data_IF_045506751981
#
_entry.id   IF_045506751981
#
_cell.length_a   1.000
_cell.length_b   1.000
_cell.length_c   1.000
_cell.angle_alpha   90.00
_cell.angle_beta   90.00
_cell.angle_gamma   90.00
#
_symmetry.space_group_name_H-M   'P 1'
#
loop_
_entity.id
_entity.type
_entity.pdbx_description
1 polymer ?
#
# COMPACT_ATOMS: atom_id res chain seq x y z
N UNK A 1 -8.36 -15.23 1.95
CA UNK A 1 -7.92 -14.02 0.74
C UNK A 1 -7.17 -13.10 2.30
N UNK A 2 -6.55 -11.67 2.16
CA UNK A 2 -6.70 -11.11 3.67
C UNK A 2 -7.68 -10.17 4.11
N UNK A 3 -8.49 -9.85 3.32
CA UNK A 3 -10.19 -9.49 3.93
C UNK A 3 -10.65 -11.01 4.88
N UNK A 4 -10.55 -11.95 4.05
CA UNK A 4 -11.70 -13.10 5.63
C UNK A 4 -11.04 -13.30 6.50
N UNK A 5 -9.32 -12.88 6.10
CA UNK A 5 -8.79 -13.25 7.35
C UNK A 5 -8.90 -11.91 8.83
N UNK A 6 -9.40 -10.83 8.31
CA UNK A 6 -10.08 -10.09 9.19
C UNK A 6 -10.65 -10.49 9.98
N UNK A 7 -11.87 -11.28 9.13
CA UNK A 7 -13.44 -11.55 10.01
C UNK A 7 -13.35 -12.42 10.74
N UNK A 8 -12.39 -13.56 10.17
CA UNK A 8 -12.12 -14.88 11.19
C UNK A 8 -10.73 -14.68 12.46
N UNK A 9 -9.62 -13.84 12.28
CA UNK A 9 -8.83 -13.79 13.59
C UNK A 9 -8.32 -12.37 13.61
N UNK A 10 -9.72 -11.29 13.88
CA UNK A 10 -9.51 -9.97 13.86
C UNK A 10 -8.41 -9.43 14.84
N UNK A 11 -8.04 -10.27 15.71
CA UNK A 11 -6.94 -9.61 17.12
C UNK A 11 -5.63 -10.14 16.85
N UNK A 12 -5.50 -11.01 15.69
CA UNK A 12 -4.24 -11.81 15.43
C UNK A 12 -3.24 -11.23 14.55
N UNK A 13 -1.97 -10.79 15.21
CA UNK A 13 -1.23 -10.14 14.41
C UNK A 13 -1.00 -10.49 12.84
N UNK A 14 -1.19 -9.07 11.82
CA UNK A 14 -1.07 -9.21 10.07
C UNK A 14 0.66 -9.11 10.01
N UNK A 15 0.86 -8.28 10.54
CA UNK A 15 2.42 -7.37 10.32
C UNK A 15 2.80 -6.70 11.38
N UNK A 16 4.38 -7.35 11.45
CA UNK A 16 5.23 -7.01 12.54
C UNK A 16 6.59 -6.14 12.48
N UNK A 17 6.64 -5.17 12.87
CA UNK A 17 8.03 -4.19 11.87
C UNK A 17 8.10 -3.44 13.38
N UNK A 18 9.23 -2.80 12.89
CA UNK A 18 10.24 -1.94 14.13
C UNK A 18 9.60 -0.59 14.25
N UNK A 19 8.47 -0.27 13.03
CA UNK A 19 7.50 1.24 13.64
C UNK A 19 6.25 0.63 13.80
N UNK A 20 6.23 -0.31 14.69
CA UNK A 20 4.87 -1.35 15.32
C UNK A 20 4.17 -2.09 14.71
N UNK A 21 2.93 -2.85 15.02
CA UNK A 21 2.28 -4.27 14.79
C UNK A 21 1.22 -3.76 14.38
N UNK A 22 0.57 -4.36 13.32
CA UNK A 22 -0.92 -4.41 13.12
C UNK A 22 -1.24 -6.07 13.24
N UNK A 23 -2.38 -5.60 13.97
CA UNK A 23 -3.60 -6.72 14.13
C UNK A 23 -4.23 -6.86 12.71
N UNK A 24 -5.22 -8.27 11.67
CA UNK A 24 -5.67 -8.24 11.07
C UNK A 24 -6.67 -7.17 10.49
N UNK A 25 -7.74 -6.92 11.79
CA UNK A 25 -8.59 -5.90 11.78
C UNK A 25 -7.86 -4.59 11.47
N UNK A 26 -6.84 -3.78 12.21
CA UNK A 26 -6.41 -2.63 12.07
C UNK A 26 -5.80 -2.50 10.42
N UNK A 27 -5.39 -3.29 10.23
CA UNK A 27 -4.58 -3.31 8.93
C UNK A 27 -5.53 -3.46 7.42
N UNK A 28 -6.50 -4.03 7.85
CA UNK A 28 -7.66 -3.57 6.43
C UNK A 28 -8.39 -2.16 6.63
N UNK A 29 -8.64 -2.05 8.06
CA UNK A 29 -9.45 -0.85 8.53
C UNK A 29 -8.43 0.27 7.90
N UNK A 30 -7.16 0.49 7.87
CA UNK A 30 -6.51 1.05 7.74
C UNK A 30 -6.44 1.45 6.03
N UNK A 31 -6.07 -0.21 5.37
CA UNK A 31 -6.11 -0.32 3.89
C UNK A 31 -7.39 0.38 3.24
N UNK A 32 -8.35 -0.22 4.06
CA UNK A 32 -9.82 0.69 2.94
C UNK A 32 -9.99 1.77 3.27
N UNK A 33 -9.50 2.56 4.52
CA UNK A 33 -9.47 3.98 4.84
C UNK A 33 -8.62 4.68 3.83
N UNK A 34 -7.80 4.14 3.75
CA UNK A 34 -6.36 4.72 2.44
C UNK A 34 -6.97 4.10 1.40
N UNK A 35 -7.22 3.53 0.38
CA UNK A 35 -8.44 3.02 -0.75
C UNK A 35 -9.00 3.73 -1.38
N UNK A 36 -10.48 4.21 -0.48
CA UNK A 36 -11.14 5.05 -0.35
C UNK A 36 -11.01 6.65 -0.92
N UNK A 37 -9.73 6.75 0.28
CA UNK A 37 -9.13 8.36 -0.35
C UNK A 37 -8.42 8.10 -1.76
N UNK A 38 -7.70 7.03 -1.86
CA UNK A 38 -7.48 6.82 -3.51
C UNK A 38 -8.28 7.05 -4.26
N UNK A 39 -9.33 6.39 -4.53
CA UNK A 39 -10.08 6.04 -5.10
C UNK A 39 -11.08 7.90 -5.70
N UNK A 40 -11.40 8.41 -4.22
CA UNK A 40 -11.69 9.64 -4.38
C UNK A 40 -10.41 10.80 -5.20
N UNK A 41 -9.74 10.47 -4.70
CA UNK A 41 -8.48 10.93 -5.98
C UNK A 41 -8.15 10.36 -7.23
N UNK A 42 -9.03 9.47 -7.94
CA UNK A 42 -9.44 9.36 -8.86
C UNK A 42 -8.56 7.94 -9.44
N UNK A 43 -8.22 6.86 -8.53
CA UNK A 43 -7.58 5.82 -8.50
C UNK A 43 -8.69 4.57 -9.21
N UNK A 44 -8.10 4.58 -10.21
CA UNK A 44 -9.07 2.92 -11.47
C UNK A 44 -7.96 2.41 -11.55
N UNK A 45 -8.86 1.13 -12.33
CA UNK A 45 -7.72 -0.12 -13.29
C UNK A 45 -6.94 0.34 -14.10
N UNK A 46 -5.87 -0.18 -14.23
CA UNK A 46 -4.55 0.46 -15.12
C UNK A 46 -4.17 2.02 -14.54
N UNK A 47 -4.32 2.28 -13.40
CA UNK A 47 -3.59 3.77 -12.86
C UNK A 47 -2.71 2.92 -11.98
N UNK A 48 -1.26 3.83 -12.71
CA UNK A 48 0.38 3.39 -11.81
C UNK A 48 0.52 4.38 -10.21
N UNK A 49 -0.02 4.00 -9.10
CA UNK A 49 0.13 4.57 -8.01
C UNK A 49 1.95 4.47 -7.38
N UNK A 50 2.49 5.87 -7.21
CA UNK A 50 4.23 5.13 -6.97
C UNK A 50 4.06 5.00 -5.47
N UNK A 51 4.39 4.28 -4.95
CA UNK A 51 5.05 4.05 -3.28
C UNK A 51 7.16 4.42 -2.90
N UNK A 52 6.88 5.69 -2.61
CA UNK A 52 8.06 6.01 -2.26
C UNK A 52 8.25 5.85 -0.77
N UNK A 53 8.88 4.93 -0.08
CA UNK A 53 9.12 5.04 1.41
C UNK A 53 9.46 4.06 1.86
N UNK A 54 10.01 3.90 3.40
CA UNK A 54 11.08 2.78 3.93
C UNK A 54 10.13 2.26 4.48
N UNK A 55 10.71 0.18 4.52
CA UNK A 55 9.96 -0.23 4.99
C UNK A 55 9.37 -0.38 6.25
N UNK A 56 8.41 -0.59 6.58
CA UNK A 56 7.39 -0.85 7.64
C UNK A 56 5.45 -1.25 7.22
N UNK A 57 4.88 -0.77 8.70
CA UNK A 57 3.60 -1.39 8.10
C UNK A 57 2.82 -0.29 7.55
N UNK A 58 3.04 0.71 7.14
CA UNK A 58 2.89 1.86 6.46
C UNK A 58 2.93 1.42 4.77
N UNK A 59 3.90 1.07 4.27
CA UNK A 59 4.40 0.33 2.88
C UNK A 59 3.15 -0.82 2.95
N UNK A 60 3.33 -2.01 3.94
CA UNK A 60 1.83 -3.14 3.89
C UNK A 60 0.64 -2.45 3.91
N UNK A 61 -0.04 -1.06 4.17
CA UNK A 61 -1.24 -0.39 4.43
C UNK A 61 -1.05 0.12 2.81
N UNK A 62 -0.45 0.45 2.59
CA UNK A 62 -0.34 1.47 1.30
C UNK A 62 -0.55 0.61 -0.40
N UNK A 63 0.10 -0.84 -0.27
CA UNK A 63 0.59 -1.59 -0.74
C UNK A 63 -1.27 -2.13 -1.14
N UNK A 64 -1.98 -2.67 -0.31
CA UNK A 64 -2.90 -3.16 0.02
C UNK A 64 -4.20 -1.81 -0.26
N UNK A 65 -3.83 -0.93 0.08
CA UNK A 65 -5.30 0.07 -0.32
C UNK A 65 -5.18 0.56 -1.75
N UNK A 66 -3.89 0.22 -2.42
CA UNK A 66 -3.44 0.79 -4.13
C UNK A 66 -4.69 -0.69 -4.66
N UNK A 67 -4.04 -1.57 -4.38
CA UNK A 67 -4.85 -2.98 -4.86
C UNK A 67 -6.52 -3.04 -4.38
N UNK A 68 -7.22 -2.42 -3.13
CA UNK A 68 -8.51 -2.14 -2.83
C UNK A 68 -9.02 -1.25 -3.75
N UNK A 69 -8.06 0.10 -4.57
CA UNK A 69 -8.91 0.93 -4.83
C UNK A 69 -8.85 0.39 -6.54
N UNK A 70 -8.31 -0.71 -6.51
CA UNK A 70 -8.22 -1.21 -8.12
C UNK A 70 -7.21 -0.59 -8.77
N UNK A 71 -6.32 -0.14 -8.69
CA UNK A 71 -5.04 0.42 -9.29
C UNK A 71 -3.55 -0.59 -9.09
N UNK A 72 -2.65 -0.47 -9.68
CA UNK A 72 -1.11 -0.97 -9.46
C UNK A 72 -0.49 0.06 -8.89
N UNK A 73 0.47 -0.63 -7.95
CA UNK A 73 1.38 0.41 -7.22
C UNK A 73 2.61 0.09 -8.13
N UNK A 74 3.40 0.99 -7.87
CA UNK A 74 4.84 0.78 -8.32
C UNK A 74 5.65 1.36 -7.37
N UNK A 75 6.86 0.40 -6.88
CA UNK A 75 7.32 0.81 -5.74
C UNK A 75 8.83 1.16 -6.17
N UNK A 76 9.16 2.30 -5.45
CA UNK A 76 10.28 3.36 -5.40
C UNK A 76 11.19 2.97 -4.21
N UNK A 77 12.15 2.71 -4.57
CA UNK A 77 13.56 2.47 -3.77
C UNK A 77 13.81 3.60 -3.33
N UNK A 78 13.73 4.01 -1.63
CA UNK A 78 14.19 5.34 -1.11
C UNK A 78 15.29 5.78 -1.20
N UNK A 79 16.52 4.30 -1.35
CA UNK A 79 18.12 4.48 -1.35
C UNK A 79 18.65 4.79 -3.23
N UNK A 80 17.73 4.51 -3.84
CA UNK A 80 18.01 4.94 -5.13
C UNK A 80 18.03 6.71 -5.64
N UNK A 81 19.11 6.17 -6.94
CA UNK A 81 19.48 7.71 -7.37
C UNK A 81 18.39 8.45 -7.98
N UNK A 82 18.37 9.99 -7.30
CA UNK A 82 17.46 10.67 -7.87
C UNK A 82 17.02 10.37 -9.65
N UNK A 83 18.03 10.48 -10.96
CA UNK A 83 18.23 10.40 -11.55
C UNK A 83 17.17 8.96 -12.37
N UNK A 84 17.24 7.86 -11.44
CA UNK A 84 17.12 6.62 -11.26
C UNK A 84 15.29 6.67 -11.24
N UNK A 85 14.89 7.29 -10.73
CA UNK A 85 13.52 7.34 -10.16
C UNK A 85 12.93 8.05 -11.28
N UNK A 86 13.64 9.52 -11.46
CA UNK A 86 13.00 9.78 -12.90
C UNK A 86 12.66 9.18 -14.15
N UNK A 87 13.72 8.23 -14.40
CA UNK A 87 13.62 7.28 -15.62
C UNK A 87 12.36 6.46 -15.44
N UNK A 88 12.31 5.78 -14.12
CA UNK A 88 11.05 5.29 -13.88
C UNK A 88 9.85 5.58 -13.82
N UNK A 89 9.62 6.80 -13.16
CA UNK A 89 8.17 7.31 -13.49
C UNK A 89 8.16 7.88 -15.30
N UNK A 90 9.61 7.96 -15.67
CA UNK A 90 9.28 8.45 -17.44
C UNK A 90 8.56 7.13 -17.58
N UNK A 91 9.03 6.10 -17.32
CA UNK A 91 8.55 4.97 -17.98
C UNK A 91 7.26 4.17 -17.81
N UNK A 92 6.56 4.81 -16.61
CA UNK A 92 5.26 4.30 -16.03
C UNK A 92 4.05 5.07 -16.37
N UNK A 93 4.47 6.35 -17.47
CA UNK A 93 3.75 7.39 -18.15
C UNK A 93 3.29 6.71 -19.46
#
# INVERSE_FOLDING_TARGET
>A
MIIEQAERIPNAWAVLSSRGNLTYKQLIDRAYSLAFYLQQQGAKPNHLIAIFMEKGWEQIVACLAIFLSGAAYLPLDVGSPFDRLCTLIQEAD
#
